data_IF_924844001766
#
_entry.id   IF_924844001766
#
_cell.length_a   1.000
_cell.length_b   1.000
_cell.length_c   1.000
_cell.angle_alpha   90.00
_cell.angle_beta   90.00
_cell.angle_gamma   90.00
#
_symmetry.space_group_name_H-M   'P 1'
#
loop_
_entity.id
_entity.type
_entity.pdbx_description
1 polymer ?
#
# COMPACT_ATOMS: atom_id res chain seq x y z
N UNK A 1 55.18 27.82 14.30
CA UNK A 1 54.36 26.52 14.49
C UNK A 1 52.54 26.68 14.12
N UNK A 2 52.64 27.05 13.05
CA UNK A 2 50.98 27.67 12.97
C UNK A 2 49.96 26.42 12.59
N UNK A 3 49.10 25.75 13.08
CA UNK A 3 48.17 25.21 12.82
C UNK A 3 46.82 26.12 12.73
N UNK A 4 46.43 25.68 11.33
CA UNK A 4 45.52 25.55 10.86
C UNK A 4 44.29 24.97 10.99
N UNK A 5 43.26 25.98 11.87
CA UNK A 5 42.07 24.62 11.75
C UNK A 5 40.97 24.90 10.38
N UNK A 6 40.89 23.50 10.03
CA UNK A 6 40.00 23.53 8.68
C UNK A 6 38.77 23.63 9.17
N UNK A 7 37.69 24.50 9.38
CA UNK A 7 36.59 24.55 9.47
C UNK A 7 35.56 24.08 8.25
N UNK A 8 34.98 22.70 8.85
CA UNK A 8 33.98 21.81 8.17
C UNK A 8 32.46 22.65 8.26
N UNK A 9 32.59 23.44 6.88
CA UNK A 9 31.04 24.31 6.29
C UNK A 9 30.01 22.94 6.32
N UNK A 10 29.25 22.51 7.17
CA UNK A 10 27.82 21.85 6.79
C UNK A 10 27.21 22.93 6.37
N UNK A 11 26.87 22.06 4.83
CA UNK A 11 26.08 23.39 3.98
C UNK A 11 24.98 22.58 3.48
N UNK A 12 24.12 22.73 4.71
CA UNK A 12 22.45 21.99 5.26
C UNK A 12 21.96 22.57 3.61
N UNK A 13 21.76 21.50 2.34
CA UNK A 13 20.66 21.60 1.74
C UNK A 13 19.25 22.43 2.51
N UNK A 14 18.62 23.18 1.41
CA UNK A 14 17.35 23.77 1.85
C UNK A 14 16.36 22.68 1.45
N UNK A 15 15.53 22.12 2.50
CA UNK A 15 14.45 21.98 2.07
C UNK A 15 13.56 22.49 1.22
N UNK A 16 13.14 21.59 -0.05
CA UNK A 16 12.13 22.75 -1.05
C UNK A 16 11.37 22.30 -0.71
N UNK A 17 11.30 23.46 0.12
CA UNK A 17 9.08 24.04 0.10
C UNK A 17 8.41 23.71 -1.15
N UNK A 18 7.52 22.79 -1.12
CA UNK A 18 6.40 22.28 -1.80
C UNK A 18 5.67 23.20 -2.56
N UNK A 19 5.60 24.32 -3.64
CA UNK A 19 5.13 25.30 -3.77
C UNK A 19 3.83 25.25 -3.17
N UNK A 20 3.11 25.97 -2.79
CA UNK A 20 1.73 26.60 -1.74
C UNK A 20 0.53 25.83 -2.47
N UNK A 21 0.67 25.45 -4.04
CA UNK A 21 -0.17 25.04 -4.64
C UNK A 21 -0.63 23.55 -4.58
N UNK A 22 0.82 23.12 -4.29
CA UNK A 22 0.72 21.30 -3.97
C UNK A 22 0.20 20.81 -2.79
N UNK A 23 0.59 21.61 -1.45
CA UNK A 23 0.08 21.56 -0.59
C UNK A 23 -1.53 21.82 -0.42
N UNK A 24 -2.03 23.04 -1.08
CA UNK A 24 -3.61 23.06 -1.11
C UNK A 24 -3.94 21.45 -1.71
N UNK A 25 -3.89 21.41 -3.03
CA UNK A 25 -4.29 19.65 -3.24
C UNK A 25 -3.73 18.99 -2.61
N UNK A 26 -3.31 18.67 -2.29
CA UNK A 26 -3.11 17.49 -1.29
C UNK A 26 -4.24 17.70 -0.53
N UNK A 27 -3.88 18.52 0.60
CA UNK A 27 -4.95 18.71 1.69
C UNK A 27 -6.88 18.83 1.19
N UNK A 28 -6.99 19.14 -0.55
CA UNK A 28 -8.38 18.87 -0.91
C UNK A 28 -8.51 17.49 -1.27
N UNK A 29 -7.49 16.97 -1.80
CA UNK A 29 -7.23 15.62 -2.20
C UNK A 29 -7.84 14.41 -0.59
N UNK A 30 -7.11 15.00 0.44
CA UNK A 30 -7.35 14.57 1.76
C UNK A 30 -8.33 14.52 2.10
N UNK A 31 -9.50 15.66 2.34
CA UNK A 31 -10.28 16.23 2.57
C UNK A 31 -11.32 15.34 1.77
N UNK A 32 -11.59 15.11 0.76
CA UNK A 32 -12.25 14.40 -0.49
C UNK A 32 -12.18 13.35 -0.01
N UNK A 33 -10.93 12.53 0.12
CA UNK A 33 -10.97 11.24 0.62
C UNK A 33 -11.79 10.91 1.73
N UNK A 34 -11.06 11.58 2.89
CA UNK A 34 -11.89 11.12 4.22
C UNK A 34 -13.20 11.32 4.01
N UNK A 35 -13.79 12.46 3.88
CA UNK A 35 -15.33 12.67 3.34
C UNK A 35 -15.76 11.41 2.64
N UNK A 36 -15.28 10.90 1.99
CA UNK A 36 -16.11 9.69 1.12
C UNK A 36 -16.18 8.24 1.91
N UNK A 37 -14.83 8.14 2.41
CA UNK A 37 -14.91 6.94 3.60
C UNK A 37 -16.36 6.94 4.68
N UNK A 38 -16.21 8.40 5.31
CA UNK A 38 -17.29 8.35 6.03
C UNK A 38 -18.14 8.56 5.65
N UNK A 39 -18.83 8.80 4.30
CA UNK A 39 -20.00 8.73 4.17
C UNK A 39 -20.22 7.12 3.68
N UNK A 40 -19.18 6.24 2.93
CA UNK A 40 -19.16 4.79 3.07
C UNK A 40 -19.52 4.07 4.01
N UNK A 41 -19.27 4.28 5.19
CA UNK A 41 -19.46 3.97 6.73
C UNK A 41 -21.45 3.86 6.96
N UNK A 42 -22.09 5.28 6.59
CA UNK A 42 -22.95 5.55 6.54
C UNK A 42 -23.87 4.62 5.85
N UNK A 43 -23.62 4.87 4.24
CA UNK A 43 -24.81 4.25 3.04
C UNK A 43 -23.91 3.81 2.34
N UNK A 44 -24.53 2.74 1.11
CA UNK A 44 -24.04 1.83 -0.11
C UNK A 44 -23.03 3.02 -0.99
N UNK A 45 -22.28 2.28 -1.40
CA UNK A 45 -21.89 2.99 -2.79
C UNK A 45 -22.28 4.33 -2.95
N UNK A 46 -23.63 3.36 -3.95
CA UNK A 46 -24.44 4.26 -5.09
C UNK A 46 -25.51 4.93 -4.70
N UNK A 47 -25.37 5.27 -3.52
CA UNK A 47 -26.11 6.25 -2.57
C UNK A 47 -25.64 7.63 -2.16
N UNK A 48 -24.02 7.55 -2.52
CA UNK A 48 -23.27 8.90 -2.14
C UNK A 48 -23.44 9.48 -3.10
N UNK A 49 -23.71 11.31 -3.33
CA UNK A 49 -23.37 11.87 -4.27
C UNK A 49 -22.19 12.92 -3.96
N UNK A 50 -21.82 13.22 -5.25
CA UNK A 50 -20.60 14.04 -5.19
C UNK A 50 -21.14 15.92 -4.55
N UNK A 51 -22.38 16.11 -4.44
CA UNK A 51 -22.76 17.34 -3.54
C UNK A 51 -22.60 16.48 -2.04
N UNK A 52 -22.87 16.28 -1.24
CA UNK A 52 -22.73 15.43 -0.19
C UNK A 52 -21.20 16.00 0.41
N UNK A 53 -20.71 14.68 -0.51
CA UNK A 53 -18.64 14.77 -0.47
C UNK A 53 -19.05 16.66 -0.53
N UNK A 54 -18.93 17.42 -1.52
CA UNK A 54 -18.50 18.49 -1.49
C UNK A 54 -19.02 19.52 -0.04
N UNK A 55 -20.26 18.85 0.45
CA UNK A 55 -20.65 19.91 1.69
C UNK A 55 -20.20 19.67 2.73
N UNK A 56 -19.92 18.16 2.78
CA UNK A 56 -19.19 17.75 4.59
C UNK A 56 -17.68 18.08 4.23
N UNK A 57 -16.94 17.79 3.10
CA UNK A 57 -15.60 18.41 2.97
C UNK A 57 -15.70 20.07 2.87
N UNK A 58 -16.50 20.88 2.95
CA UNK A 58 -16.46 22.47 2.81
C UNK A 58 -15.56 22.60 1.85
N UNK A 59 -16.15 21.85 0.09
CA UNK A 59 -15.71 22.39 -1.05
C UNK A 59 -16.44 22.79 -2.12
N UNK A 60 -16.42 23.82 -3.17
CA UNK A 60 -17.24 24.12 -4.14
C UNK A 60 -16.67 22.87 -5.22
N UNK A 61 -17.61 22.45 -5.53
CA UNK A 61 -18.14 21.40 -7.25
C UNK A 61 -16.84 21.49 -8.09
N UNK A 62 -16.85 22.89 -8.09
CA UNK A 62 -15.36 22.45 -9.20
C UNK A 62 -14.42 22.37 -8.61
N UNK A 63 -14.13 22.55 -7.51
CA UNK A 63 -12.93 22.04 -6.91
C UNK A 63 -12.92 20.41 -6.81
N UNK A 64 -14.17 20.11 -6.49
CA UNK A 64 -14.21 18.46 -7.07
C UNK A 64 -13.87 17.83 -8.02
N UNK A 65 -14.58 18.17 -9.17
CA UNK A 65 -14.44 18.24 -10.64
C UNK A 65 -13.28 18.76 -11.48
N UNK A 66 -12.35 19.29 -10.55
CA UNK A 66 -11.10 19.52 -10.91
C UNK A 66 -9.76 18.68 -10.67
N UNK A 67 -10.39 17.54 -9.61
CA UNK A 67 -9.75 16.47 -9.39
C UNK A 67 -10.13 15.07 -9.74
N UNK A 68 -11.78 14.92 -9.78
CA UNK A 68 -12.45 13.58 -10.66
C UNK A 68 -13.79 13.98 -11.09
N UNK A 69 -14.01 13.02 -12.14
CA UNK A 69 -14.87 13.25 -13.08
C UNK A 69 -16.50 12.83 -12.15
N UNK A 70 -16.10 11.80 -11.60
CA UNK A 70 -17.04 11.52 -10.25
C UNK A 70 -16.76 10.60 -9.30
N UNK A 71 -17.36 10.13 -8.52
CA UNK A 71 -17.27 9.25 -7.42
C UNK A 71 -16.52 8.22 -7.94
N UNK A 72 -16.77 7.43 -9.05
CA UNK A 72 -16.31 6.33 -9.59
C UNK A 72 -14.81 6.41 -9.79
N UNK A 73 -14.40 7.73 -10.56
CA UNK A 73 -13.06 8.43 -10.74
C UNK A 73 -12.73 8.57 -9.11
N UNK A 74 -13.03 8.90 -8.13
CA UNK A 74 -12.49 8.95 -6.92
C UNK A 74 -11.90 7.50 -6.17
N UNK A 75 -12.68 6.97 -6.39
CA UNK A 75 -12.71 5.51 -6.09
C UNK A 75 -11.66 4.45 -7.29
N UNK A 76 -11.39 4.75 -7.98
CA UNK A 76 -10.52 4.55 -8.88
C UNK A 76 -8.99 4.84 -8.74
N UNK A 77 -9.27 6.24 -8.53
CA UNK A 77 -7.77 6.83 -7.87
C UNK A 77 -7.07 6.53 -6.53
N UNK A 78 -8.21 5.87 -5.77
CA UNK A 78 -7.66 6.02 -4.25
C UNK A 78 -7.68 4.44 -4.63
N UNK A 79 -8.00 3.67 -5.39
CA UNK A 79 -7.17 2.44 -5.62
C UNK A 79 -6.17 1.91 -6.14
N UNK A 80 -6.21 2.73 -7.38
CA UNK A 80 -4.81 3.39 -8.24
C UNK A 80 -3.20 4.04 -7.45
N UNK A 81 -3.85 4.73 -6.15
CA UNK A 81 -2.44 5.00 -5.68
C UNK A 81 -2.01 4.01 -4.40
N UNK A 82 -3.09 3.00 -4.26
CA UNK A 82 -2.99 1.85 -3.16
C UNK A 82 -2.10 0.77 -4.07
N UNK A 83 -2.41 0.43 -5.06
CA UNK A 83 -1.86 -0.39 -6.05
C UNK A 83 -0.41 -0.35 -6.55
N UNK A 84 0.31 1.56 -6.49
CA UNK A 84 1.29 2.09 -6.98
C UNK A 84 2.07 2.49 -5.85
N UNK A 85 1.36 2.10 -4.55
CA UNK A 85 2.67 2.12 -3.32
C UNK A 85 3.06 0.48 -3.07
N UNK A 86 2.22 -0.35 -3.56
CA UNK A 86 2.04 -2.06 -3.18
C UNK A 86 3.11 -2.36 -4.45
N UNK A 87 3.01 -2.23 -5.79
CA UNK A 87 3.86 -2.40 -6.72
C UNK A 87 5.26 -1.57 -6.25
N UNK A 88 5.39 -0.44 -6.05
CA UNK A 88 6.83 0.35 -5.42
C UNK A 88 7.29 -0.44 -4.14
N UNK A 89 6.99 -1.16 -3.56
CA UNK A 89 7.32 -1.68 -2.22
C UNK A 89 7.83 -3.16 -2.71
N UNK A 90 6.89 -3.45 -3.91
CA UNK A 90 7.22 -5.18 -4.32
C UNK A 90 8.33 -4.76 -5.24
N UNK A 91 8.64 -4.05 -5.69
CA UNK A 91 9.89 -3.03 -6.72
C UNK A 91 11.16 -3.41 -6.08
N UNK A 92 11.25 -3.19 -4.41
CA UNK A 92 12.65 -2.75 -3.60
C UNK A 92 12.71 -4.46 -2.84
N UNK A 93 12.20 -5.25 -3.78
CA UNK A 93 11.98 -6.89 -3.23
C UNK A 93 13.34 -7.54 -3.52
N UNK A 94 14.21 -7.87 -2.44
CA UNK A 94 15.79 -8.84 -2.62
C UNK A 94 15.74 -9.55 -1.30
N UNK A 95 16.16 -10.59 -1.92
CA UNK A 95 16.57 -11.65 -0.93
C UNK A 95 17.03 -11.29 1.38
N UNK A 96 17.96 -10.07 1.20
CA UNK A 96 18.66 -9.18 2.31
C UNK A 96 17.62 -8.30 2.82
N UNK A 97 16.62 -7.91 2.26
CA UNK A 97 15.57 -6.94 2.72
C UNK A 97 13.86 -7.50 2.75
N UNK A 98 14.18 -8.90 2.48
CA UNK A 98 12.78 -9.11 2.42
C UNK A 98 11.81 -9.33 3.95
N UNK A 99 11.85 -8.95 4.42
CA UNK A 99 10.88 -9.16 5.52
C UNK A 99 10.72 -7.30 5.92
N UNK A 100 11.72 -6.60 5.56
CA UNK A 100 11.54 -5.16 5.48
C UNK A 100 10.64 -4.73 4.84
N UNK A 101 10.54 -5.35 3.34
CA UNK A 101 9.54 -5.12 2.58
C UNK A 101 8.17 -5.29 2.59
N UNK A 102 7.87 -6.28 3.48
CA UNK A 102 7.06 -6.94 4.28
C UNK A 102 6.41 -5.98 4.94
N UNK A 103 6.80 -6.20 6.07
CA UNK A 103 6.67 -5.06 7.03
C UNK A 103 5.86 -3.67 6.20
N UNK A 104 6.66 -3.27 5.33
CA UNK A 104 6.29 -2.16 4.27
C UNK A 104 4.80 -2.02 3.35
N UNK A 105 4.44 -3.30 3.24
CA UNK A 105 3.49 -3.60 2.77
C UNK A 105 1.68 -3.70 3.96
N UNK A 106 2.35 -4.43 5.18
CA UNK A 106 1.57 -4.20 6.18
C UNK A 106 1.20 -2.74 6.88
N UNK A 107 2.59 -2.07 6.41
CA UNK A 107 2.51 -0.28 6.44
C UNK A 107 1.64 0.40 5.24
N UNK A 108 1.95 0.20 4.20
CA UNK A 108 0.83 0.77 3.35
C UNK A 108 -0.46 0.49 3.57
N UNK A 109 -1.27 -0.93 3.82
CA UNK A 109 -2.39 -1.41 4.99
C UNK A 109 -2.70 -0.48 5.78
N UNK A 110 -1.99 -0.07 6.39
CA UNK A 110 -2.32 0.82 7.44
C UNK A 110 -2.55 1.59 7.60
N UNK A 111 -2.03 2.22 6.71
CA UNK A 111 -1.81 4.35 5.59
C UNK A 111 -3.08 3.97 4.73
N UNK A 112 -3.63 3.06 4.37
CA UNK A 112 -4.61 3.06 3.48
C UNK A 112 -5.89 1.78 4.22
N UNK A 113 -6.10 2.51 5.88
CA UNK A 113 -7.02 1.31 6.30
C UNK A 113 -8.48 1.52 6.24
N UNK A 114 -8.72 2.75 5.82
CA UNK A 114 -10.07 3.05 5.31
C UNK A 114 -10.25 2.55 4.30
N UNK A 115 -9.82 2.52 3.03
CA UNK A 115 -10.17 1.52 1.81
C UNK A 115 -10.18 0.16 2.31
N UNK A 116 -8.93 -0.11 3.03
CA UNK A 116 -8.86 -1.63 3.49
C UNK A 116 -10.29 -1.98 4.32
N UNK A 117 -10.62 -1.36 5.33
CA UNK A 117 -11.54 -1.52 5.65
C UNK A 117 -12.89 -1.91 5.21
N UNK A 118 -13.44 -0.15 4.28
CA UNK A 118 -14.30 -0.97 2.96
C UNK A 118 -14.21 -2.49 2.21
N UNK A 119 -13.48 -2.82 1.78
CA UNK A 119 -12.96 -3.72 1.18
C UNK A 119 -13.52 -5.18 2.13
N UNK A 120 -12.84 -5.05 2.98
CA UNK A 120 -13.51 -6.02 3.94
C UNK A 120 -14.81 -6.43 4.78
N UNK A 121 -15.62 -5.22 4.43
CA UNK A 121 -17.14 -4.80 4.87
C UNK A 121 -17.75 -5.22 3.63
N UNK A 122 -17.76 -4.64 2.52
CA UNK A 122 -18.11 -5.13 1.48
C UNK A 122 -17.68 -6.23 -0.16
N UNK A 123 -16.31 -6.31 0.63
CA UNK A 123 -15.77 -7.20 -0.52
C UNK A 123 -14.97 -6.66 -1.65
N UNK A 124 -14.17 -6.57 -1.83
CA UNK A 124 -13.19 -6.05 -2.85
C UNK A 124 -13.81 -6.26 -4.61
N UNK A 125 -14.00 -4.67 -5.21
CA UNK A 125 -14.28 -4.62 -6.12
C UNK A 125 -13.66 -6.10 -6.91
N UNK A 126 -14.70 -6.59 -8.05
CA UNK A 126 -14.51 -7.52 -8.21
C UNK A 126 -13.49 -7.61 -9.74
N UNK A 127 -12.48 -8.53 -9.11
CA UNK A 127 -11.12 -9.00 -9.79
C UNK A 127 -9.88 -7.87 -9.05
N UNK A 128 -10.38 -7.18 -8.03
CA UNK A 128 -9.38 -6.52 -7.67
C UNK A 128 -7.93 -7.19 -6.78
N UNK A 129 -8.30 -7.90 -5.90
CA UNK A 129 -7.28 -8.76 -5.54
C UNK A 129 -6.55 -9.51 -6.35
N UNK A 130 -7.03 -9.74 -7.84
CA UNK A 130 -7.18 -10.92 -8.64
C UNK A 130 -5.93 -10.59 -9.34
N UNK A 131 -6.31 -8.82 -9.49
CA UNK A 131 -5.53 -7.61 -10.46
C UNK A 131 -3.81 -7.84 -9.35
N UNK A 132 -4.25 -8.01 -8.42
CA UNK A 132 -2.59 -7.82 -7.57
C UNK A 132 -1.71 -9.04 -8.02
N UNK A 133 -2.46 -10.08 -7.67
CA UNK A 133 -2.10 -11.28 -8.03
C UNK A 133 -1.08 -11.51 -9.28
N UNK A 134 -2.26 -11.08 -10.21
CA UNK A 134 -1.79 -11.43 -11.93
C UNK A 134 -0.72 -10.55 -12.32
N UNK A 135 -0.76 -9.09 -11.68
CA UNK A 135 0.08 -8.21 -11.89
C UNK A 135 1.70 -8.30 -11.21
N UNK A 136 1.53 -8.77 -9.77
CA UNK A 136 2.71 -9.39 -9.38
C UNK A 136 3.40 -10.39 -9.57
N UNK A 137 2.61 -11.56 -10.21
CA UNK A 137 3.03 -13.11 -10.47
C UNK A 137 4.79 -12.61 -11.06
N UNK A 138 4.41 -12.36 -12.58
CA UNK A 138 5.95 -12.25 -13.00
C UNK A 138 7.25 -11.68 -12.53
N UNK A 139 6.92 -10.55 -11.69
CA UNK A 139 8.26 -9.97 -11.52
C UNK A 139 8.52 -10.44 -10.05
N UNK A 140 7.75 -11.33 -9.30
CA UNK A 140 8.18 -11.65 -8.32
C UNK A 140 8.92 -13.03 -8.21
N UNK A 141 8.31 -13.76 -9.54
CA UNK A 141 8.98 -15.25 -10.10
C UNK A 141 10.77 -14.92 -10.26
N UNK A 142 10.93 -13.76 -10.82
CA UNK A 142 12.21 -13.28 -11.48
C UNK A 142 13.00 -12.96 -10.25
N UNK A 143 12.48 -12.70 -9.02
CA UNK A 143 13.05 -11.74 -7.80
C UNK A 143 13.12 -13.36 -6.97
N UNK A 144 12.49 -14.47 -6.75
CA UNK A 144 12.45 -15.35 -6.42
C UNK A 144 13.28 -16.54 -6.65
N UNK A 145 13.38 -16.29 -7.80
CA UNK A 145 14.33 -17.34 -8.41
C UNK A 145 15.48 -17.13 -7.88
N UNK A 146 15.80 -15.82 -7.49
CA UNK A 146 17.63 -15.35 -6.49
C UNK A 146 17.44 -16.42 -5.30
N UNK A 147 16.32 -16.54 -4.90
CA UNK A 147 16.35 -16.94 -3.53
C UNK A 147 16.36 -18.43 -3.32
N UNK A 148 15.63 -19.06 -4.49
CA UNK A 148 15.19 -20.47 -4.62
C UNK A 148 15.75 -21.00 -5.84
N UNK A 149 17.22 -20.84 -6.27
CA UNK A 149 17.70 -21.16 -7.57
C UNK A 149 17.19 -22.39 -8.07
N UNK A 150 17.03 -23.08 -7.34
CA UNK A 150 16.74 -24.80 -7.74
C UNK A 150 15.49 -25.09 -7.63
N UNK A 151 14.10 -24.13 -7.90
CA UNK A 151 12.59 -23.81 -8.10
C UNK A 151 12.32 -24.33 -9.30
N UNK A 152 11.50 -25.11 -9.77
CA UNK A 152 10.83 -25.32 -11.04
C UNK A 152 9.65 -24.29 -10.80
N UNK A 153 9.40 -24.07 -12.68
CA UNK A 153 8.48 -22.87 -12.80
C UNK A 153 6.86 -23.33 -11.84
N UNK A 154 6.34 -24.38 -12.26
CA UNK A 154 5.57 -25.05 -11.51
C UNK A 154 5.44 -25.26 -9.72
N UNK A 155 6.47 -25.64 -8.98
CA UNK A 155 6.88 -25.04 -8.10
C UNK A 155 6.98 -24.11 -7.46
N UNK A 156 7.54 -23.11 -7.95
CA UNK A 156 7.39 -21.54 -7.82
C UNK A 156 5.92 -21.07 -7.70
N UNK A 157 5.19 -21.43 -9.22
CA UNK A 157 3.44 -20.97 -8.72
C UNK A 157 2.78 -21.88 -7.21
N UNK A 158 3.05 -22.76 -7.28
CA UNK A 158 2.25 -23.55 -5.96
C UNK A 158 3.15 -22.33 -4.50
N UNK A 159 4.69 -22.30 -4.75
CA UNK A 159 4.72 -21.85 -3.22
C UNK A 159 4.43 -20.32 -3.28
N UNK A 160 4.08 -19.41 -4.38
CA UNK A 160 3.47 -18.10 -4.61
C UNK A 160 2.20 -18.03 -4.73
N UNK A 161 1.08 -18.52 -4.75
CA UNK A 161 -0.38 -19.13 -4.96
C UNK A 161 -0.53 -18.52 -2.95
N UNK A 162 0.21 -20.13 -2.34
CA UNK A 162 0.21 -20.38 -0.59
C UNK A 162 0.58 -18.90 0.30
N UNK A 163 1.61 -17.91 -0.35
CA UNK A 163 2.34 -17.47 0.07
C UNK A 163 1.44 -15.92 -0.28
N UNK A 164 0.50 -15.63 -1.16
CA UNK A 164 0.42 -14.60 -1.76
C UNK A 164 -1.50 -14.50 -0.88
N UNK A 165 -1.76 -15.59 -0.96
CA UNK A 165 -3.35 -15.87 -0.34
C UNK A 165 -2.92 -15.91 1.27
N UNK A 166 -1.72 -16.28 2.02
CA UNK A 166 -1.22 -16.56 2.69
C UNK A 166 -1.31 -15.00 3.54
N UNK A 167 -0.60 -14.03 2.89
CA UNK A 167 -0.20 -13.09 3.29
C UNK A 167 -1.83 -11.74 3.65
N UNK A 168 -2.46 -12.33 2.72
CA UNK A 168 -3.78 -11.35 2.04
C UNK A 168 -4.49 -12.08 3.14
N UNK A 169 -4.76 -13.36 3.82
CA UNK A 169 -5.42 -13.62 4.91
C UNK A 169 -5.01 -13.39 6.38
N UNK A 170 -3.91 -13.38 6.84
CA UNK A 170 -3.09 -12.58 7.55
C UNK A 170 -3.30 -11.13 7.65
N UNK A 171 -3.69 -10.35 6.39
CA UNK A 171 -3.64 -9.11 6.87
C UNK A 171 -5.09 -8.65 7.12
N UNK A 172 -5.86 -9.31 6.38
CA UNK A 172 -6.87 -9.58 7.01
C UNK A 172 -7.81 -9.74 8.16
N UNK A 173 -6.63 -10.47 8.83
CA UNK A 173 -7.07 -10.97 10.42
C UNK A 173 -6.75 -9.62 11.05
N UNK A 174 -5.37 -9.22 10.70
CA UNK A 174 -5.09 -7.94 11.74
C UNK A 174 -5.85 -6.58 10.88
N UNK A 175 -6.21 -6.79 10.13
CA UNK A 175 -7.23 -5.71 10.03
C UNK A 175 -8.49 -6.00 11.16
N UNK A 176 -9.45 -6.91 10.81
CA UNK A 176 -10.10 -7.61 11.90
C UNK A 176 -9.57 -7.48 13.59
N UNK A 177 -8.29 -7.23 13.54
CA UNK A 177 -8.21 -7.15 15.25
C UNK A 177 -7.96 -5.89 15.46
N UNK A 178 -8.10 -4.68 14.84
CA UNK A 178 -8.19 -3.18 14.54
C UNK A 178 -6.71 -2.92 15.25
N UNK A 179 -5.61 -3.70 13.95
CA UNK A 179 -4.30 -3.10 13.70
C UNK A 179 -3.70 -3.75 15.18
N UNK A 180 -4.12 -4.75 15.94
CA UNK A 180 -3.33 -4.76 17.53
C UNK A 180 -1.71 -5.52 17.37
N UNK A 181 -1.18 -5.96 16.19
CA UNK A 181 -0.04 -6.61 16.41
C UNK A 181 0.56 -6.02 15.74
N UNK A 182 2.17 -5.86 15.79
CA UNK A 182 3.10 -4.99 15.33
C UNK A 182 3.49 -5.84 13.97
N UNK A 183 3.37 -5.44 12.99
CA UNK A 183 3.61 -5.77 11.77
C UNK A 183 4.95 -6.83 11.65
N UNK A 184 6.43 -6.04 12.20
CA UNK A 184 7.36 -7.36 12.59
C UNK A 184 6.96 -8.74 13.46
N UNK A 185 6.40 -8.47 14.21
CA UNK A 185 6.04 -9.67 14.83
C UNK A 185 5.59 -10.28 13.71
N UNK A 186 4.08 -10.02 13.30
CA UNK A 186 3.72 -10.63 11.77
C UNK A 186 4.46 -11.42 11.06
N UNK A 187 5.31 -10.33 10.94
CA UNK A 187 6.30 -10.95 9.62
C UNK A 187 7.46 -11.95 9.85
N UNK A 188 7.60 -11.87 10.80
CA UNK A 188 9.06 -12.57 11.44
C UNK A 188 8.39 -13.98 12.00
N UNK A 189 7.13 -14.25 12.30
CA UNK A 189 6.79 -15.37 12.64
C UNK A 189 6.38 -15.70 11.43
N UNK A 190 5.62 -15.31 10.36
CA UNK A 190 5.18 -15.75 8.96
C UNK A 190 6.16 -16.34 7.83
N UNK A 191 7.23 -15.35 7.97
CA UNK A 191 8.31 -15.80 6.78
C UNK A 191 9.26 -16.98 7.66
N UNK A 192 9.23 -16.99 8.73
CA UNK A 192 9.79 -18.22 9.49
C UNK A 192 9.46 -19.64 9.34
N UNK A 193 8.24 -19.73 9.21
CA UNK A 193 7.07 -20.51 8.62
C UNK A 193 7.45 -21.01 7.32
N UNK A 194 7.39 -20.08 6.53
CA UNK A 194 8.41 -20.27 5.46
C UNK A 194 9.41 -20.73 4.55
N UNK A 195 10.26 -19.93 5.07
CA UNK A 195 11.63 -20.57 4.75
C UNK A 195 12.07 -21.62 5.85
N UNK A 196 11.80 -22.26 6.65
CA UNK A 196 12.06 -23.36 7.30
C UNK A 196 11.15 -24.39 6.69
N UNK A 197 10.09 -24.36 5.98
CA UNK A 197 9.20 -25.28 5.39
C UNK A 197 10.06 -25.40 3.93
N UNK A 198 10.63 -24.24 3.36
CA UNK A 198 11.43 -24.61 2.06
C UNK A 198 13.11 -24.83 2.26
N UNK A 199 13.57 -25.05 3.33
CA UNK A 199 14.90 -25.65 3.78
C UNK A 199 15.32 -26.09 2.82
N UNK A 200 14.86 -27.83 2.28
CA UNK A 200 15.31 -28.43 1.40
C UNK A 200 15.42 -27.90 -0.14
N UNK A 201 14.81 -27.09 -0.29
CA UNK A 201 15.23 -26.33 -2.01
C UNK A 201 16.18 -25.42 -1.78
N UNK A 202 16.21 -25.42 -0.39
CA UNK A 202 18.19 -24.24 -0.72
C UNK A 202 19.38 -24.58 -1.04
#
# INVERSE_FOLDING_TARGET
>A
MNQKRTQVIFMTSPATERPAHNRRTAYTKTAIRRTFFELLEEKDFDKISVREICQRADINRSTFYRHYDDINALMKSIEAEFVSDIDNQIERMDPEVFDAVLVGLFDIVRDNSDLCCYMMRCGPRKGFINSLFVKNYDRTQIKWKKFFPGITDKQFRWMYIMFFNGIVSVIAEWINSDFREDPSTIVSFTTSIYFNGFRKYF
#
